data_IF_947987033312
#
_entry.id   IF_947987033312
#
_cell.length_a   1.000
_cell.length_b   1.000
_cell.length_c   1.000
_cell.angle_alpha   90.00
_cell.angle_beta   90.00
_cell.angle_gamma   90.00
#
_symmetry.space_group_name_H-M   'P 1'
#
loop_
_entity.id
_entity.type
_entity.pdbx_description
1 polymer ?
#
# COMPACT_ATOMS: atom_id res chain seq x y z
N UNK A 1 -28.96 45.95 -8.90
CA UNK A 1 -29.58 45.88 -7.63
C UNK A 1 -30.23 44.54 -6.80
N UNK A 2 -31.74 44.28 -7.39
CA UNK A 2 -32.82 43.80 -6.84
C UNK A 2 -31.70 42.08 -7.22
N UNK A 3 -31.47 41.81 -8.33
CA UNK A 3 -31.00 40.42 -9.11
C UNK A 3 -29.74 39.90 -8.28
N UNK A 4 -28.65 40.70 -8.01
CA UNK A 4 -27.21 40.92 -7.08
C UNK A 4 -27.98 40.55 -5.76
N UNK A 5 -28.91 40.76 -4.98
CA UNK A 5 -29.03 40.80 -4.03
C UNK A 5 -30.01 39.36 -3.69
N UNK A 6 -30.80 38.58 -4.63
CA UNK A 6 -31.22 37.64 -4.82
C UNK A 6 -30.47 36.71 -4.83
N UNK A 7 -29.11 36.24 -5.64
CA UNK A 7 -28.25 35.60 -5.61
C UNK A 7 -27.50 35.55 -4.30
N UNK A 8 -27.00 36.85 -3.84
CA UNK A 8 -26.30 37.09 -2.48
C UNK A 8 -26.84 35.87 -1.84
N UNK A 9 -28.19 36.07 -1.20
CA UNK A 9 -29.49 35.40 -0.43
C UNK A 9 -29.30 33.89 -0.55
N UNK A 10 -29.60 33.65 -2.03
CA UNK A 10 -29.55 32.15 -2.11
C UNK A 10 -28.44 31.80 -2.22
N UNK A 11 -27.00 32.37 -2.20
CA UNK A 11 -25.76 31.85 -2.12
C UNK A 11 -25.67 31.54 -0.48
N UNK A 12 -26.09 32.46 0.27
CA UNK A 12 -26.12 32.33 2.03
C UNK A 12 -26.73 31.13 2.39
N UNK A 13 -27.83 30.69 1.52
CA UNK A 13 -28.94 29.74 2.50
C UNK A 13 -28.71 28.71 1.77
N UNK A 14 -27.74 28.57 0.56
CA UNK A 14 -27.33 27.06 0.06
C UNK A 14 -25.59 26.63 0.88
N UNK A 15 -25.02 27.73 1.02
CA UNK A 15 -23.94 27.71 2.23
C UNK A 15 -24.63 27.18 3.37
N UNK A 16 -25.32 27.86 3.94
CA UNK A 16 -26.06 27.25 5.19
C UNK A 16 -26.67 26.43 5.58
N UNK A 17 -27.11 25.51 4.00
CA UNK A 17 -27.67 24.41 4.31
C UNK A 17 -26.48 23.45 4.03
N UNK A 18 -25.70 23.71 3.90
CA UNK A 18 -24.36 23.08 3.16
C UNK A 18 -23.38 22.38 4.34
N UNK A 19 -23.34 23.77 5.24
CA UNK A 19 -22.67 23.73 6.52
C UNK A 19 -22.84 23.03 7.68
N UNK A 20 -24.33 22.97 7.25
CA UNK A 20 -25.10 21.87 8.57
C UNK A 20 -25.18 20.18 8.36
N UNK A 21 -25.29 20.19 6.92
CA UNK A 21 -24.79 19.10 6.50
C UNK A 21 -23.56 18.68 6.80
N UNK A 22 -22.90 19.24 6.49
CA UNK A 22 -20.97 18.86 6.51
C UNK A 22 -20.49 19.00 8.06
N UNK A 23 -21.49 19.49 8.98
CA UNK A 23 -21.24 19.49 10.46
C UNK A 23 -21.75 18.17 10.58
N UNK A 24 -22.89 17.49 10.31
CA UNK A 24 -23.43 16.40 10.89
C UNK A 24 -22.50 15.01 10.22
N UNK A 25 -21.92 15.44 9.00
CA UNK A 25 -21.15 14.03 8.85
C UNK A 25 -20.07 14.35 9.17
N UNK A 26 -19.03 15.40 9.61
CA UNK A 26 -18.09 15.62 10.73
C UNK A 26 -17.86 14.65 12.18
N UNK A 27 -19.58 15.16 12.25
CA UNK A 27 -19.76 14.48 13.80
C UNK A 27 -19.94 13.26 13.73
N UNK A 28 -20.34 12.56 12.90
CA UNK A 28 -20.75 10.39 12.26
C UNK A 28 -19.03 10.33 12.61
N UNK A 29 -18.45 11.38 11.89
CA UNK A 29 -17.07 10.66 11.06
C UNK A 29 -15.91 10.48 12.27
N UNK A 30 -15.82 11.85 13.12
CA UNK A 30 -14.92 11.77 14.14
C UNK A 30 -15.76 10.75 15.27
N UNK A 31 -16.57 10.80 15.63
CA UNK A 31 -17.11 9.82 16.55
C UNK A 31 -16.80 8.65 16.28
N UNK A 32 -17.01 8.23 15.16
CA UNK A 32 -16.66 6.47 14.59
C UNK A 32 -15.39 6.54 14.56
N UNK A 33 -14.11 7.58 13.92
CA UNK A 33 -12.65 7.61 14.40
C UNK A 33 -12.38 7.65 16.00
N UNK A 34 -12.81 8.09 16.56
CA UNK A 34 -12.57 8.12 18.31
C UNK A 34 -12.73 6.75 19.13
N UNK A 35 -14.28 6.29 18.53
CA UNK A 35 -14.40 4.79 18.95
C UNK A 35 -13.58 3.75 18.10
N UNK A 36 -13.27 3.81 16.77
CA UNK A 36 -11.89 3.15 16.55
C UNK A 36 -10.76 2.97 17.43
N UNK A 37 -10.18 4.19 17.49
CA UNK A 37 -8.69 4.39 17.90
C UNK A 37 -8.84 4.09 19.42
N UNK A 38 -10.03 4.36 20.26
CA UNK A 38 -10.06 3.64 21.65
C UNK A 38 -10.15 1.86 21.57
N UNK A 39 -10.71 1.31 20.84
CA UNK A 39 -10.75 -0.32 20.69
C UNK A 39 -9.45 -0.62 20.09
N UNK A 40 -9.25 -0.14 19.28
CA UNK A 40 -7.51 -0.46 18.41
C UNK A 40 -6.75 0.14 20.00
N UNK A 41 -6.53 1.07 20.88
CA UNK A 41 -5.84 1.04 22.26
C UNK A 41 -5.62 0.09 22.66
N UNK A 42 -6.92 -0.76 22.75
CA UNK A 42 -6.76 -1.51 23.51
C UNK A 42 -6.64 -3.31 23.45
N UNK A 43 -5.55 -3.15 22.38
CA UNK A 43 -5.14 -4.62 21.81
C UNK A 43 -3.83 -4.65 21.86
N UNK A 44 -3.15 -5.53 22.41
CA UNK A 44 -2.04 -5.97 22.76
C UNK A 44 -0.75 -6.05 21.33
N UNK A 45 -1.61 -6.87 19.97
CA UNK A 45 -1.09 -8.05 19.14
C UNK A 45 -1.03 -7.08 18.36
N UNK A 46 0.39 -6.59 17.71
CA UNK A 46 0.59 -5.92 16.16
C UNK A 46 -0.47 -5.97 15.44
N UNK A 47 -0.64 -7.64 14.80
CA UNK A 47 -0.76 -7.55 13.46
C UNK A 47 -2.35 -7.60 13.71
N UNK A 48 -3.31 -7.87 15.07
CA UNK A 48 -4.49 -8.22 15.18
C UNK A 48 -5.11 -6.53 15.14
N UNK A 49 -4.24 -5.64 15.88
CA UNK A 49 -4.67 -3.79 15.66
C UNK A 49 -4.28 -3.30 14.40
N UNK A 50 -3.62 -3.89 13.49
CA UNK A 50 -3.25 -3.60 12.49
C UNK A 50 -4.57 -3.92 11.54
N UNK A 51 -5.03 -5.32 11.78
CA UNK A 51 -5.91 -5.66 11.14
C UNK A 51 -7.24 -4.98 11.11
N UNK A 52 -7.66 -4.70 12.59
CA UNK A 52 -8.69 -3.75 12.92
C UNK A 52 -8.34 -2.29 12.56
N UNK A 53 -7.57 -1.78 12.41
CA UNK A 53 -7.39 -0.58 11.93
C UNK A 53 -7.94 -0.11 10.67
N UNK A 54 -6.78 -1.27 9.66
CA UNK A 54 -7.62 -1.72 8.63
C UNK A 54 -9.06 -1.38 8.34
N UNK A 55 -9.86 -2.39 9.27
CA UNK A 55 -11.16 -2.38 8.90
C UNK A 55 -11.82 -1.48 8.98
N UNK A 56 -11.74 -0.88 10.06
CA UNK A 56 -12.19 -0.04 10.80
C UNK A 56 -12.16 1.28 10.02
N UNK A 57 -10.96 1.81 9.71
CA UNK A 57 -10.85 2.58 8.26
C UNK A 57 -11.38 2.79 6.93
N UNK A 58 -11.35 1.66 6.60
CA UNK A 58 -12.20 1.30 5.37
C UNK A 58 -14.12 1.30 5.39
N UNK A 59 -14.30 0.84 6.67
CA UNK A 59 -15.49 1.16 6.87
C UNK A 59 -16.20 2.29 7.16
N UNK A 60 -15.63 3.51 7.48
CA UNK A 60 -15.24 5.08 8.14
C UNK A 60 -15.63 5.72 6.43
N UNK A 61 -16.83 6.69 6.29
CA UNK A 61 -17.10 7.90 5.10
C UNK A 61 -15.30 8.70 4.90
N UNK A 62 -15.39 8.47 3.74
CA UNK A 62 -13.90 9.29 3.50
C UNK A 62 -14.60 10.72 2.39
N UNK A 63 -14.09 11.60 2.49
CA UNK A 63 -14.32 12.66 1.72
C UNK A 63 -14.09 12.90 0.09
N UNK A 64 -12.73 11.81 0.49
CA UNK A 64 -11.83 11.37 -0.64
C UNK A 64 -10.68 10.42 -0.49
N UNK A 65 -10.67 9.40 -1.27
CA UNK A 65 -9.55 8.88 -1.92
C UNK A 65 -8.78 8.61 -1.34
N UNK A 66 -7.48 8.37 -0.87
CA UNK A 66 -6.02 8.99 -0.42
C UNK A 66 -5.72 7.44 -1.44
N UNK A 67 -4.95 7.81 -2.72
CA UNK A 67 -4.21 7.05 -3.48
C UNK A 67 -2.65 6.94 -3.30
N UNK A 68 -2.21 7.26 -2.01
CA UNK A 68 -0.70 6.95 -1.75
C UNK A 68 -0.85 5.79 -0.79
N UNK A 69 -2.40 5.21 -0.07
CA UNK A 69 -2.46 4.22 0.65
C UNK A 69 -3.25 2.99 0.36
N UNK A 70 -2.77 2.07 -0.11
CA UNK A 70 -3.77 1.01 -0.50
C UNK A 70 -3.87 -0.05 0.81
N UNK A 71 -5.71 0.06 0.90
CA UNK A 71 -5.92 -0.82 1.67
C UNK A 71 -5.68 -2.14 1.46
N UNK A 72 -5.87 -2.83 0.05
CA UNK A 72 -5.50 -3.83 -0.44
C UNK A 72 -4.01 -4.71 -0.22
N UNK A 73 -3.26 -3.93 -0.38
CA UNK A 73 -1.79 -3.66 0.09
C UNK A 73 -1.52 -4.16 1.50
N UNK A 74 -2.08 -3.65 2.40
CA UNK A 74 -2.10 -3.75 3.89
C UNK A 74 -2.80 -4.88 4.41
N UNK A 75 -3.68 -5.26 3.75
CA UNK A 75 -4.58 -6.52 4.18
C UNK A 75 -3.62 -7.55 3.97
N UNK A 76 -2.93 -7.60 2.52
CA UNK A 76 -1.87 -8.63 2.56
C UNK A 76 -0.62 -8.98 2.89
N UNK A 77 0.05 -8.04 3.68
CA UNK A 77 1.15 -7.49 4.68
C UNK A 77 0.60 -8.05 5.91
N UNK A 78 -0.68 -7.70 6.33
CA UNK A 78 -0.59 -8.24 7.76
C UNK A 78 -1.14 -9.52 7.64
N UNK A 79 -1.86 -10.22 6.58
CA UNK A 79 -1.69 -11.52 6.19
C UNK A 79 -0.78 -12.33 6.29
N UNK A 80 0.41 -11.71 5.51
CA UNK A 80 1.51 -12.41 5.35
C UNK A 80 2.52 -12.69 6.70
N UNK A 81 2.74 -11.74 7.65
CA UNK A 81 3.15 -11.55 8.94
C UNK A 81 3.13 -12.52 9.83
N UNK A 82 1.83 -12.96 9.53
CA UNK A 82 2.30 -14.27 10.23
C UNK A 82 2.62 -15.65 9.78
N UNK A 83 2.87 -15.54 8.82
CA UNK A 83 3.97 -16.67 8.22
C UNK A 83 4.99 -15.98 7.82
N UNK A 84 5.73 -14.82 7.56
CA UNK A 84 6.97 -14.30 7.21
C UNK A 84 7.53 -13.05 7.75
N UNK A 85 9.03 -13.50 8.02
CA UNK A 85 9.45 -13.23 9.52
C UNK A 85 10.11 -12.03 8.33
N UNK A 86 9.77 -11.39 7.43
CA UNK A 86 10.52 -10.06 6.51
C UNK A 86 9.69 -8.94 7.00
N UNK A 87 8.28 -9.53 7.16
CA UNK A 87 6.99 -8.78 7.69
C UNK A 87 7.22 -8.25 9.18
N UNK A 88 8.52 -7.69 9.63
CA UNK A 88 8.65 -7.33 11.01
C UNK A 88 7.59 -6.15 11.15
N UNK A 89 7.40 -6.02 12.68
CA UNK A 89 6.71 -5.07 13.48
C UNK A 89 6.84 -4.11 13.38
N UNK A 90 8.07 -3.54 12.77
CA UNK A 90 8.24 -1.95 12.79
C UNK A 90 7.96 -2.03 11.52
N UNK A 91 7.52 -2.41 10.44
CA UNK A 91 7.11 -2.53 9.11
C UNK A 91 5.50 -2.04 9.35
N UNK A 92 4.33 -2.94 10.05
CA UNK A 92 3.29 -2.68 10.40
C UNK A 92 3.55 -1.39 11.58
N UNK A 93 4.37 -1.00 12.50
CA UNK A 93 4.16 0.42 12.94
C UNK A 93 3.91 1.20 12.19
N UNK A 94 4.95 1.50 11.20
CA UNK A 94 4.57 2.26 10.52
C UNK A 94 3.46 2.39 9.34
N UNK A 95 2.75 1.51 8.89
CA UNK A 95 1.63 1.52 8.44
C UNK A 95 0.62 1.76 9.08
N UNK A 96 0.85 1.42 10.19
CA UNK A 96 -0.41 1.66 11.32
C UNK A 96 -0.55 3.38 11.43
N UNK A 97 0.81 3.83 11.59
CA UNK A 97 1.16 5.42 11.74
C UNK A 97 0.59 6.13 10.37
N UNK A 98 0.54 5.57 9.02
CA UNK A 98 0.31 5.97 7.96
C UNK A 98 -1.19 5.96 8.05
N UNK A 99 -2.10 4.93 8.25
CA UNK A 99 -3.62 4.84 8.89
C UNK A 99 -4.27 6.02 9.64
N UNK A 100 -3.12 6.07 11.43
CA UNK A 100 -3.74 7.34 11.96
C UNK A 100 -3.22 8.37 10.86
N UNK A 101 -2.63 8.65 10.41
CA UNK A 101 -2.59 10.00 9.36
C UNK A 101 -3.41 10.08 8.86
N UNK A 102 -3.96 9.20 7.73
CA UNK A 102 -4.94 9.38 6.85
C UNK A 102 -6.16 9.70 7.59
N UNK A 103 -7.08 9.15 8.67
CA UNK A 103 -7.58 9.61 9.52
C UNK A 103 -7.56 10.74 10.22
N UNK A 104 -6.45 11.46 10.25
CA UNK A 104 -6.32 13.42 10.75
C UNK A 104 -6.57 14.05 9.50
N UNK A 105 -6.22 13.12 8.17
CA UNK A 105 -6.16 13.95 7.26
C UNK A 105 -7.68 14.24 6.81
N UNK A 106 -8.31 13.12 6.70
CA UNK A 106 -9.91 13.52 6.57
C UNK A 106 -10.74 13.76 7.41
N UNK A 107 -10.11 14.19 8.73
CA UNK A 107 -10.65 15.04 9.43
C UNK A 107 -10.39 16.44 9.52
N UNK A 108 -8.92 17.34 9.04
CA UNK A 108 -8.61 17.87 8.47
C UNK A 108 -9.66 18.80 7.25
N UNK A 109 -9.82 17.70 6.65
CA UNK A 109 -10.52 18.16 4.99
C UNK A 109 -12.22 18.49 5.09
N UNK A 110 -12.92 17.82 6.75
CA UNK A 110 -13.94 19.14 7.41
C UNK A 110 -13.62 19.89 7.28
N UNK A 111 -12.61 20.00 8.49
CA UNK A 111 -12.19 21.20 9.06
C UNK A 111 -11.83 22.24 8.37
N UNK A 112 -11.23 22.35 6.88
CA UNK A 112 -10.87 23.29 5.61
C UNK A 112 -12.15 23.55 5.13
N UNK A 113 -13.16 22.31 4.99
CA UNK A 113 -14.90 22.42 4.31
C UNK A 113 -15.75 23.45 4.98
N UNK A 114 -15.02 23.54 6.00
CA UNK A 114 -16.25 24.12 7.34
C UNK A 114 -15.77 25.66 7.30
N UNK A 115 -14.68 25.97 7.29
CA UNK A 115 -13.77 26.86 7.66
C UNK A 115 -14.35 27.99 6.07
N UNK A 116 -14.02 27.40 4.91
CA UNK A 116 -14.31 27.83 3.97
C UNK A 116 -15.96 27.94 3.55
N UNK A 117 -16.75 27.35 4.18
CA UNK A 117 -17.90 27.89 4.39
C UNK A 117 -18.97 29.09 5.05
N UNK A 118 -17.78 29.16 6.30
CA UNK A 118 -17.89 30.04 7.13
C UNK A 118 -17.38 31.52 6.27
N UNK A 119 -16.20 31.11 6.04
CA UNK A 119 -15.35 32.58 5.09
C UNK A 119 -16.54 33.24 4.13
N UNK A 120 -17.03 32.19 3.33
CA UNK A 120 -18.05 32.52 2.37
C UNK A 120 -19.27 33.11 2.82
N UNK A 121 -19.35 32.95 3.89
CA UNK A 121 -20.73 33.56 4.59
C UNK A 121 -20.54 35.06 4.98
N UNK A 122 -19.48 34.77 5.61
CA UNK A 122 -18.44 36.40 5.70
C UNK A 122 -18.49 36.96 4.72
N UNK A 123 -17.50 36.66 3.85
CA UNK A 123 -17.75 37.26 3.06
C UNK A 123 -19.03 38.06 1.95
N UNK A 124 -20.26 37.63 1.84
CA UNK A 124 -21.74 37.05 1.69
C UNK A 124 -22.20 38.72 1.92
N UNK A 125 -21.89 38.53 3.56
CA UNK A 125 -22.29 39.15 4.59
C UNK A 125 -21.68 40.30 4.84
N UNK A 126 -20.38 40.89 4.43
CA UNK A 126 -19.43 42.31 4.76
C UNK A 126 -20.18 42.73 3.24
N UNK A 127 -20.74 42.42 2.35
CA UNK A 127 -21.49 43.41 1.20
C UNK A 127 -20.48 43.69 0.31
N UNK A 128 -18.76 42.81 0.31
CA UNK A 128 -18.19 43.56 -0.72
C UNK A 128 -18.10 42.73 -2.10
N UNK A 129 -19.21 42.63 -2.46
CA UNK A 129 -19.29 42.17 -3.92
C UNK A 129 -19.43 43.69 -4.84
N UNK A 130 -19.06 44.46 -4.74
CA UNK A 130 -18.51 45.90 -5.72
C UNK A 130 -17.36 46.17 -5.22
N UNK A 131 -15.87 45.25 -4.80
CA UNK A 131 -14.30 46.15 -4.70
C UNK A 131 -13.61 44.72 -5.45
N UNK A 132 -13.00 45.41 -6.43
CA UNK A 132 -12.03 44.18 -7.38
C UNK A 132 -11.51 43.09 -6.79
N UNK A 133 -12.16 42.08 -7.26
CA UNK A 133 -11.33 41.05 -6.64
C UNK A 133 -10.07 39.81 -7.48
N UNK A 134 -8.71 40.93 -7.26
CA UNK A 134 -7.83 40.93 -8.20
C UNK A 134 -6.51 40.68 -7.16
N UNK A 135 -6.59 40.83 -5.73
CA UNK A 135 -5.70 40.31 -5.42
C UNK A 135 -5.65 38.27 -5.16
N UNK A 136 -5.64 37.54 -6.31
CA UNK A 136 -4.81 36.22 -6.20
C UNK A 136 -3.60 36.33 -5.46
N UNK A 137 -3.46 35.96 -3.59
CA UNK A 137 -2.72 35.24 -2.81
C UNK A 137 -2.20 34.27 -3.53
N UNK A 138 -1.56 33.85 -3.84
CA UNK A 138 -0.86 32.38 -4.81
C UNK A 138 0.18 31.97 -2.83
N UNK A 139 -0.84 30.79 -2.64
CA UNK A 139 -0.49 30.34 -1.37
C UNK A 139 0.84 29.25 -2.04
N UNK A 140 2.12 29.99 -1.27
CA UNK A 140 3.11 29.15 -1.65
C UNK A 140 2.83 27.93 -1.29
N UNK A 141 2.89 26.45 -2.30
CA UNK A 141 1.97 25.40 -2.45
C UNK A 141 4.07 24.44 -1.84
N UNK A 142 3.55 24.30 -0.76
CA UNK A 142 4.95 22.96 -0.30
C UNK A 142 4.23 21.84 -0.90
N UNK A 143 2.89 21.37 -1.04
CA UNK A 143 2.20 20.22 -1.67
C UNK A 143 3.20 19.90 -3.49
N UNK A 144 4.20 20.66 -3.65
CA UNK A 144 4.82 21.02 -4.97
C UNK A 144 6.26 19.86 -4.96
N UNK A 145 6.72 19.50 -3.80
CA UNK A 145 7.95 18.75 -3.06
C UNK A 145 6.96 17.38 -3.11
N UNK A 146 5.90 16.92 -2.50
CA UNK A 146 5.45 15.99 -1.93
C UNK A 146 4.71 15.01 -3.24
N UNK A 147 4.57 15.83 -4.11
CA UNK A 147 3.43 15.46 -5.40
C UNK A 147 4.71 15.10 -6.56
N UNK A 148 6.24 15.66 -6.75
CA UNK A 148 7.23 15.02 -7.01
C UNK A 148 7.87 13.77 -6.27
N UNK A 149 7.75 13.81 -5.00
CA UNK A 149 8.30 12.87 -4.64
C UNK A 149 7.37 11.50 -4.67
N UNK A 150 6.26 11.74 -4.70
CA UNK A 150 4.90 10.56 -5.35
C UNK A 150 4.95 10.16 -6.73
N UNK A 151 5.49 11.26 -7.38
CA UNK A 151 5.80 10.65 -9.30
C UNK A 151 7.03 10.13 -9.07
N UNK A 152 8.15 10.04 -8.51
CA UNK A 152 9.47 9.34 -8.57
C UNK A 152 9.37 8.21 -8.28
N UNK A 153 8.57 7.74 -6.98
CA UNK A 153 8.41 7.02 -6.59
C UNK A 153 7.64 5.75 -7.39
N UNK A 154 6.54 6.41 -8.21
CA UNK A 154 5.50 5.44 -9.02
C UNK A 154 6.49 4.99 -10.27
N UNK A 155 7.17 5.71 -10.80
CA UNK A 155 7.83 5.65 -11.77
C UNK A 155 9.23 4.68 -11.99
N UNK A 156 10.07 4.82 -10.40
CA UNK A 156 10.25 4.10 -9.90
C UNK A 156 9.86 2.15 -10.04
N UNK A 157 8.51 2.18 -9.03
CA UNK A 157 8.04 1.03 -9.29
C UNK A 157 7.47 0.27 -10.45
N UNK A 158 7.11 1.36 -11.35
CA UNK A 158 6.93 0.96 -12.67
C UNK A 158 8.10 0.44 -13.61
N UNK A 159 8.72 1.15 -13.43
CA UNK A 159 10.49 0.61 -13.82
C UNK A 159 11.10 -0.99 -13.31
N UNK A 160 10.52 -0.99 -12.27
CA UNK A 160 10.94 -1.95 -11.54
C UNK A 160 9.90 -3.52 -12.22
N UNK A 161 8.31 -3.00 -12.08
CA UNK A 161 7.88 -3.78 -12.31
C UNK A 161 7.99 -4.69 -14.19
N UNK A 162 8.30 -3.30 -14.91
CA UNK A 162 8.85 -4.21 -16.35
C UNK A 162 9.90 -4.52 -16.13
N UNK A 163 10.97 -4.43 -15.58
CA UNK A 163 12.22 -5.19 -15.19
C UNK A 163 11.67 -6.40 -15.22
N UNK A 164 11.20 -6.92 -13.98
CA UNK A 164 10.22 -7.82 -13.38
C UNK A 164 9.68 -8.84 -14.63
N UNK A 165 8.70 -8.19 -15.51
CA UNK A 165 8.12 -8.73 -16.84
C UNK A 165 9.20 -9.17 -17.97
N UNK A 166 10.18 -8.34 -17.92
CA UNK A 166 10.99 -8.71 -18.87
C UNK A 166 12.35 -9.71 -18.44
N UNK A 167 12.48 -9.60 -17.07
CA UNK A 167 13.15 -11.03 -16.67
C UNK A 167 12.27 -12.25 -16.69
N UNK A 168 10.91 -12.39 -16.35
CA UNK A 168 9.69 -12.91 -16.57
C UNK A 168 9.86 -13.58 -17.99
N UNK A 169 10.04 -12.67 -18.94
CA UNK A 169 9.70 -13.22 -20.39
C UNK A 169 11.00 -14.03 -20.55
N UNK A 170 12.09 -13.27 -19.99
CA UNK A 170 13.79 -13.92 -20.82
C UNK A 170 13.23 -15.63 -19.68
N UNK A 171 12.79 -15.53 -18.39
CA UNK A 171 12.79 -16.38 -17.60
C UNK A 171 11.90 -17.81 -18.05
N UNK A 172 10.65 -17.34 -19.07
CA UNK A 172 9.64 -18.33 -19.29
C UNK A 172 10.17 -18.49 -21.04
N UNK A 173 10.91 -18.00 -21.59
CA UNK A 173 12.35 -18.46 -22.93
C UNK A 173 12.07 -20.19 -22.96
N UNK A 174 12.64 -20.31 -24.17
CA UNK A 174 13.62 -21.63 -24.27
C UNK A 174 14.49 -21.90 -24.02
N UNK A 175 14.80 -21.55 -23.23
CA UNK A 175 16.58 -21.81 -22.74
C UNK A 175 16.26 -22.57 -21.66
N UNK A 176 17.44 -23.52 -21.53
CA UNK A 176 17.42 -24.38 -20.66
C UNK A 176 18.14 -23.40 -19.23
N UNK A 177 17.71 -23.89 -18.50
CA UNK A 177 17.73 -22.84 -16.95
C UNK A 177 18.72 -23.90 -16.14
N UNK A 178 18.60 -24.88 -16.18
CA UNK A 178 19.99 -25.41 -15.61
C UNK A 178 20.24 -26.53 -16.90
N UNK A 179 21.99 -26.72 -16.47
CA UNK A 179 22.88 -27.24 -17.01
C UNK A 179 23.65 -27.61 -16.53
N UNK A 180 24.94 -28.90 -16.89
CA UNK A 180 25.75 -29.51 -16.42
C UNK A 180 26.57 -28.85 -15.70
N UNK A 181 27.13 -27.81 -15.81
CA UNK A 181 27.88 -26.84 -15.31
C UNK A 181 27.28 -25.95 -14.16
N UNK A 182 26.18 -25.36 -14.11
CA UNK A 182 25.43 -24.56 -13.06
C UNK A 182 25.01 -25.59 -12.21
N UNK A 183 24.72 -26.84 -12.39
CA UNK A 183 24.35 -27.83 -11.28
C UNK A 183 25.96 -28.52 -10.37
N UNK A 184 26.99 -28.19 -11.28
CA UNK A 184 28.65 -28.56 -10.83
C UNK A 184 29.03 -27.66 -9.79
N UNK A 185 28.50 -26.38 -10.01
CA UNK A 185 29.07 -25.54 -9.56
C UNK A 185 27.89 -24.70 -8.36
N UNK A 186 26.57 -25.57 -8.20
CA UNK A 186 25.43 -25.39 -7.08
C UNK A 186 26.10 -26.58 -5.88
N UNK A 187 26.04 -28.03 -6.65
CA UNK A 187 26.70 -28.87 -5.76
C UNK A 187 28.01 -28.83 -5.20
N UNK A 188 28.65 -28.10 -5.84
CA UNK A 188 30.23 -27.65 -5.23
C UNK A 188 30.06 -26.76 -4.10
N UNK A 189 29.26 -25.61 -3.96
CA UNK A 189 28.68 -24.46 -3.39
C UNK A 189 28.13 -25.32 -2.17
N UNK A 190 27.33 -25.75 -2.24
CA UNK A 190 26.26 -26.83 -1.28
C UNK A 190 27.37 -27.80 -0.35
N UNK A 191 28.32 -28.30 -0.92
CA UNK A 191 29.52 -29.33 -0.24
C UNK A 191 30.17 -28.68 0.64
N UNK A 192 30.41 -26.77 0.20
CA UNK A 192 31.20 -26.42 1.08
C UNK A 192 30.52 -25.52 2.61
N UNK A 193 29.32 -25.87 2.42
CA UNK A 193 28.77 -25.53 3.33
C UNK A 193 28.30 -26.11 4.53
N UNK A 194 28.44 -26.21 5.41
CA UNK A 194 28.40 -27.48 6.83
C UNK A 194 27.10 -27.85 7.28
N UNK A 195 26.15 -27.70 6.30
CA UNK A 195 24.47 -27.99 6.52
C UNK A 195 24.13 -29.19 6.20
N UNK A 196 25.09 -30.13 5.53
CA UNK A 196 24.72 -31.71 5.04
C UNK A 196 25.10 -32.65 6.12
N UNK A 197 24.82 -33.41 6.06
CA UNK A 197 25.04 -34.84 6.70
C UNK A 197 26.48 -35.30 5.62
N UNK A 198 26.91 -36.30 6.53
CA UNK A 198 28.36 -36.85 6.15
C UNK A 198 27.83 -37.70 4.54
N UNK A 199 26.52 -38.21 5.21
CA UNK A 199 25.44 -39.60 3.97
C UNK A 199 25.24 -38.72 2.87
N UNK A 200 24.37 -37.44 3.02
CA UNK A 200 24.38 -36.75 1.98
C UNK A 200 25.32 -35.89 1.41
N UNK A 201 26.68 -35.64 1.59
CA UNK A 201 27.37 -35.25 0.97
C UNK A 201 28.14 -36.00 0.15
N UNK A 202 28.25 -37.46 0.72
CA UNK A 202 28.94 -38.87 0.18
C UNK A 202 28.07 -38.85 -1.43
N UNK A 203 26.61 -38.88 -1.48
CA UNK A 203 25.81 -38.88 -2.50
C UNK A 203 25.69 -38.02 -3.18
N UNK A 204 26.30 -36.76 -2.74
CA UNK A 204 26.31 -35.74 -3.68
C UNK A 204 27.72 -35.88 -4.40
N UNK A 205 28.78 -36.10 -4.02
CA UNK A 205 29.77 -36.85 -4.64
C UNK A 205 30.14 -37.65 -5.63
N UNK A 206 29.30 -38.87 -4.86
CA UNK A 206 28.66 -39.74 -5.99
C UNK A 206 28.21 -38.78 -7.83
N UNK A 207 27.36 -37.80 -7.36
CA UNK A 207 26.22 -37.13 -8.23
C UNK A 207 27.77 -36.16 -9.31
N UNK A 208 28.21 -35.65 -8.99
CA UNK A 208 29.19 -35.16 -9.49
C UNK A 208 30.46 -36.04 -9.81
N UNK A 209 30.40 -37.26 -9.99
CA UNK A 209 31.28 -38.35 -10.67
C UNK A 209 30.63 -39.07 -11.79
N UNK A 210 28.98 -38.50 -11.95
CA UNK A 210 28.26 -39.24 -13.16
C UNK A 210 27.55 -37.92 -14.28
N UNK A 211 28.49 -37.78 -15.05
CA UNK A 211 27.60 -36.42 -16.17
C UNK A 211 26.77 -37.21 -16.41
N UNK A 212 25.87 -38.08 -16.70
CA UNK A 212 24.12 -38.44 -17.11
C UNK A 212 23.69 -38.50 -15.98
N UNK A 213 24.21 -38.61 -14.45
CA UNK A 213 22.95 -38.28 -13.66
C UNK A 213 22.88 -36.94 -13.58
N UNK A 214 23.79 -36.01 -13.66
CA UNK A 214 23.54 -34.61 -14.20
C UNK A 214 22.55 -34.23 -14.69
N UNK A 215 23.11 -34.72 -15.53
CA UNK A 215 22.33 -33.99 -17.06
C UNK A 215 21.04 -34.68 -16.75
N UNK A 216 20.37 -35.56 -16.18
CA UNK A 216 19.10 -36.19 -15.86
C UNK A 216 18.28 -35.41 -14.67
N UNK A 217 19.28 -35.01 -13.92
CA UNK A 217 18.85 -33.88 -12.78
C UNK A 217 18.20 -32.75 -13.33
N UNK A 218 18.99 -32.20 -14.78
CA UNK A 218 18.98 -30.92 -15.03
C UNK A 218 17.86 -30.68 -15.76
N UNK A 219 17.51 -32.03 -16.82
CA UNK A 219 16.54 -32.13 -17.23
C UNK A 219 15.26 -32.67 -16.81
N UNK A 220 15.21 -32.95 -15.71
CA UNK A 220 14.10 -33.06 -14.43
C UNK A 220 13.81 -31.76 -14.02
N UNK A 221 15.00 -30.88 -13.66
CA UNK A 221 14.40 -29.68 -12.90
C UNK A 221 14.20 -28.20 -13.94
N UNK A 222 14.80 -28.74 -15.17
CA UNK A 222 14.19 -27.70 -16.66
C UNK A 222 12.55 -28.39 -16.48
N UNK A 223 12.16 -29.52 -16.73
CA UNK A 223 10.60 -29.86 -16.84
C UNK A 223 10.07 -29.80 -15.60
N UNK A 224 10.85 -29.49 -14.40
CA UNK A 224 9.73 -29.02 -13.33
C UNK A 224 9.19 -27.46 -12.82
N UNK A 225 10.89 -27.20 -13.62
CA UNK A 225 10.59 -25.84 -13.64
C UNK A 225 9.56 -25.26 -14.85
N UNK A 226 9.34 -25.81 -15.67
CA UNK A 226 8.42 -25.68 -17.32
C UNK A 226 6.67 -25.43 -16.47
N UNK A 227 6.51 -26.10 -15.24
CA UNK A 227 5.33 -26.08 -14.80
C UNK A 227 5.22 -25.37 -13.41
N UNK A 228 5.79 -24.01 -13.35
CA UNK A 228 5.66 -23.06 -12.59
C UNK A 228 4.42 -22.77 -11.92
N UNK A 229 3.74 -22.14 -13.91
CA UNK A 229 3.05 -21.76 -13.15
C UNK A 229 1.78 -22.66 -12.48
N UNK A 230 1.61 -23.53 -12.70
CA UNK A 230 1.07 -24.65 -11.75
C UNK A 230 1.27 -25.05 -10.48
N UNK A 231 2.79 -24.20 -10.15
CA UNK A 231 3.11 -24.76 -8.78
C UNK A 231 2.25 -23.79 -7.39
N UNK A 232 2.02 -24.89 -6.78
CA UNK A 232 1.44 -24.66 -5.40
C UNK A 232 1.95 -25.06 -3.90
N UNK A 233 2.42 -24.37 -3.42
CA UNK A 233 2.02 -25.21 -2.04
C UNK A 233 1.44 -26.47 -1.45
N UNK A 234 2.13 -27.33 -1.20
CA UNK A 234 1.27 -28.56 -0.48
C UNK A 234 0.74 -27.94 0.40
N UNK A 235 -0.62 -28.63 0.20
CA UNK A 235 -1.32 -28.22 1.48
C UNK A 235 -0.57 -28.88 2.99
N UNK A 236 -1.14 -27.99 3.80
CA UNK A 236 -0.13 -28.02 5.18
C UNK A 236 -0.52 -29.63 5.60
N UNK A 237 0.99 -30.63 5.69
CA UNK A 237 0.45 -31.37 6.15
C UNK A 237 -0.10 -31.66 7.42
N UNK A 238 -1.31 -32.30 7.71
CA UNK A 238 -1.69 -31.87 9.21
C UNK A 238 -1.62 -33.38 9.87
N UNK A 239 -0.45 -32.47 10.26
CA UNK A 239 0.21 -33.22 11.57
C UNK A 239 -0.17 -33.55 13.21
#
# INVERSE_FOLDING_TARGET
MASTEILSQTLSTITSIKLDQLRKQKEAYETKKHTLLRDVALETDSQKLAKSLLEGTAKLPSMAANPGLSAANLKRFVEQAAYDPSVSEVFLHDYEAALRNELQVQSNKFDFATLYGRLINEWIASGKGSGDATEYVSVGRDESHEQQSSKDVKHSLDSLRDSMKEFQKEWDGPERHFDDEVLTNCLNGMLRVDLLSDEKRATLRGFLGNKVVLSEIADVLNMRMSTRSSWAWDAPLVV
#
